data_IF_277652255577
#
_entry.id   IF_277652255577
#
_cell.length_a   1.000
_cell.length_b   1.000
_cell.length_c   1.000
_cell.angle_alpha   90.00
_cell.angle_beta   90.00
_cell.angle_gamma   90.00
#
_symmetry.space_group_name_H-M   'P 1'
#
loop_
_entity.id
_entity.type
_entity.pdbx_description
1 polymer ?
#
# COMPACT_ATOMS: atom_id res chain seq x y z
N UNK A 1 -16.51 -10.50 -17.32
CA UNK A 1 -16.09 -10.58 -16.79
C UNK A 1 -15.46 -10.25 -15.71
N UNK A 2 -15.13 -10.11 -15.50
CA UNK A 2 -14.72 -9.97 -14.94
C UNK A 2 -13.95 -9.88 -15.38
N UNK A 3 -13.31 -10.20 -14.91
CA UNK A 3 -13.33 -10.14 -14.58
C UNK A 3 -12.25 -10.22 -13.44
N UNK A 4 -11.79 -10.16 -13.29
CA UNK A 4 -11.47 -9.77 -12.33
C UNK A 4 -10.88 -9.86 -11.98
N UNK A 5 -9.92 -9.74 -11.47
CA UNK A 5 -9.04 -9.12 -11.05
C UNK A 5 -10.01 -9.09 -9.49
N UNK A 6 -10.60 -10.21 -9.36
CA UNK A 6 -11.38 -10.06 -8.14
C UNK A 6 -9.97 -10.44 -6.59
N UNK A 7 -9.28 -10.77 -6.73
CA UNK A 7 -7.79 -10.86 -6.47
C UNK A 7 -7.22 -10.13 -5.88
N UNK A 8 -7.55 -8.81 -6.01
CA UNK A 8 -6.25 -7.96 -5.66
C UNK A 8 -7.52 -6.91 -5.15
N UNK A 9 -7.73 -5.99 -4.17
CA UNK A 9 -8.34 -5.26 -3.49
C UNK A 9 -7.26 -4.06 -3.11
N UNK A 10 -8.04 -2.97 -3.82
CA UNK A 10 -7.41 -2.03 -3.68
C UNK A 10 -7.81 -1.19 -2.06
N UNK A 11 -6.74 -0.18 -1.46
CA UNK A 11 -7.15 -0.11 -0.34
C UNK A 11 -6.25 1.55 -0.18
N UNK A 12 -7.13 2.43 0.31
CA UNK A 12 -6.77 3.87 1.02
C UNK A 12 -6.19 3.97 1.98
N UNK A 13 -4.77 4.71 2.06
CA UNK A 13 -4.35 4.80 3.96
C UNK A 13 -3.15 6.09 3.70
N UNK A 14 -2.89 5.96 4.72
CA UNK A 14 -1.87 6.44 4.56
C UNK A 14 -0.24 5.82 5.87
N UNK A 15 1.00 6.26 5.23
CA UNK A 15 2.38 5.84 5.72
C UNK A 15 2.80 6.37 7.24
N UNK A 16 2.48 5.69 7.91
CA UNK A 16 2.40 6.14 9.41
C UNK A 16 4.18 5.80 9.99
N UNK A 17 4.93 4.71 9.44
CA UNK A 17 5.76 4.41 9.94
C UNK A 17 6.89 3.91 8.35
N UNK A 18 8.10 4.25 8.95
CA UNK A 18 9.34 3.50 7.65
C UNK A 18 9.77 2.35 8.41
N UNK A 19 9.78 1.29 7.86
CA UNK A 19 10.24 0.26 8.53
C UNK A 19 11.71 -0.66 8.19
N UNK A 20 12.10 0.37 7.46
CA UNK A 20 13.42 0.11 6.84
C UNK A 20 13.23 -0.91 5.40
N UNK A 21 14.33 -0.96 4.43
CA UNK A 21 14.44 -2.50 3.04
C UNK A 21 13.14 -2.01 2.84
N UNK A 22 12.42 -0.28 2.21
CA UNK A 22 12.07 -0.64 1.03
C UNK A 22 10.32 -0.88 1.61
N UNK A 23 9.90 -0.98 3.20
CA UNK A 23 9.11 -1.56 3.65
C UNK A 23 8.46 -0.18 4.28
N UNK A 24 7.02 -0.07 4.71
CA UNK A 24 6.28 1.38 5.00
C UNK A 24 4.59 0.68 6.14
N UNK A 25 4.77 1.21 6.92
CA UNK A 25 3.81 0.48 7.82
C UNK A 25 2.74 1.75 7.62
N UNK A 26 1.17 0.95 6.96
CA UNK A 26 -0.03 1.57 6.18
C UNK A 26 -1.05 1.71 7.37
N UNK A 27 -1.35 2.74 7.87
CA UNK A 27 -2.84 2.24 8.47
C UNK A 27 -4.06 2.75 7.64
N UNK A 28 -4.93 2.12 7.44
CA UNK A 28 -5.88 2.03 6.03
C UNK A 28 -6.90 2.45 6.53
N UNK A 29 -7.73 3.33 5.65
CA UNK A 29 -9.21 4.06 6.31
C UNK A 29 -10.10 3.05 6.19
N UNK A 30 -10.21 2.13 5.36
CA UNK A 30 -11.30 0.99 6.54
C UNK A 30 -10.62 -0.35 6.21
N UNK A 31 -10.69 -1.55 6.50
CA UNK A 31 -11.40 -1.15 7.90
C UNK A 31 -10.84 -0.32 8.95
N UNK A 32 -11.06 0.97 9.43
CA UNK A 32 -10.86 2.14 10.07
C UNK A 32 -9.45 1.15 11.50
N UNK A 33 -8.23 1.90 10.86
CA UNK A 33 -7.08 1.28 11.89
C UNK A 33 -6.65 0.20 11.63
N UNK A 34 -7.08 -0.04 10.63
CA UNK A 34 -6.24 -1.36 10.46
C UNK A 34 -5.01 -1.48 9.39
N UNK A 35 -4.22 -2.03 9.74
CA UNK A 35 -2.18 -1.95 9.55
C UNK A 35 -1.93 -3.02 8.80
N UNK A 36 -1.32 -2.17 8.17
CA UNK A 36 -0.58 -3.44 7.47
C UNK A 36 0.88 -3.08 6.60
N UNK A 37 1.47 -3.95 6.37
CA UNK A 37 3.07 -3.94 6.02
C UNK A 37 3.68 -3.84 4.65
N UNK A 38 3.37 -2.33 3.97
CA UNK A 38 3.33 -2.83 2.62
C UNK A 38 5.05 -2.35 1.76
N UNK A 39 5.04 -2.82 1.07
CA UNK A 39 6.38 -2.41 0.17
C UNK A 39 6.27 -1.22 -1.17
N UNK A 40 6.94 -0.60 -1.48
CA UNK A 40 6.74 0.14 -2.69
C UNK A 40 6.96 -0.49 -4.09
N UNK A 41 5.35 -0.68 -4.53
CA UNK A 41 5.68 -1.50 -6.24
C UNK A 41 7.16 -1.13 -7.22
N UNK A 42 6.93 -2.22 -7.44
CA UNK A 42 7.68 -1.60 -8.95
C UNK A 42 7.90 -0.59 -9.53
N UNK A 43 6.84 0.12 -9.85
CA UNK A 43 6.87 1.22 -10.93
C UNK A 43 6.71 2.61 -10.18
N UNK A 44 6.16 2.43 -8.65
CA UNK A 44 7.14 3.89 -8.09
C UNK A 44 8.58 3.24 -7.96
N UNK A 45 9.16 2.44 -7.59
CA UNK A 45 10.36 2.27 -7.75
C UNK A 45 11.35 2.90 -9.18
N UNK A 46 10.69 1.80 -10.24
CA UNK A 46 11.35 2.88 -11.78
C UNK A 46 11.26 4.14 -11.75
N UNK A 47 9.82 4.65 -10.98
CA UNK A 47 9.47 6.12 -11.71
C UNK A 47 10.70 6.81 -10.50
N UNK A 48 11.30 6.35 -9.08
CA UNK A 48 11.95 6.95 -8.38
C UNK A 48 11.33 8.23 -7.36
N UNK A 49 9.96 7.54 -7.05
CA UNK A 49 8.55 8.47 -6.66
C UNK A 49 9.18 8.30 -5.02
N UNK A 50 9.23 8.87 -4.19
CA UNK A 50 9.63 8.50 -2.95
C UNK A 50 8.78 8.53 -1.84
N UNK A 51 8.67 8.09 -1.12
CA UNK A 51 7.27 7.79 -0.28
C UNK A 51 7.89 8.23 1.37
N UNK A 52 6.80 9.39 2.19
CA UNK A 52 7.58 10.04 3.07
C UNK A 52 5.76 9.43 4.07
N UNK A 53 6.79 9.85 5.43
CA UNK A 53 6.08 9.59 6.25
C UNK A 53 4.93 10.33 6.21
N UNK A 54 3.07 10.12 6.19
CA UNK A 54 2.06 11.02 6.67
C UNK A 54 1.84 11.00 4.86
N UNK A 55 2.54 11.04 4.04
CA UNK A 55 1.89 10.60 2.45
C UNK A 55 0.72 9.63 2.52
N UNK A 56 -0.61 9.63 2.03
CA UNK A 56 -1.34 9.33 1.27
C UNK A 56 -1.28 7.73 0.52
N UNK A 57 -1.54 7.04 0.10
CA UNK A 57 -1.05 6.03 -0.80
C UNK A 57 -2.08 5.40 -0.56
N UNK A 58 -2.54 4.48 -1.96
CA UNK A 58 -3.33 3.70 -2.36
C UNK A 58 -2.42 2.24 -2.35
N UNK A 59 -2.96 0.76 -2.04
CA UNK A 59 -2.40 -0.19 -1.73
C UNK A 59 -3.09 -1.38 -2.24
N UNK A 60 -2.62 -2.30 -2.98
CA UNK A 60 -2.82 -3.36 -3.08
C UNK A 60 -2.44 -4.88 -2.23
N UNK A 61 -3.94 -5.07 -1.69
CA UNK A 61 -3.61 -6.23 -0.77
C UNK A 61 -3.44 -7.27 -0.98
N UNK A 62 -2.61 -8.11 -0.38
CA UNK A 62 -2.67 -9.65 -0.93
C UNK A 62 -3.62 -10.32 -0.45
N UNK A 63 -4.32 -11.14 -1.45
CA UNK A 63 -5.14 -11.90 -1.01
C UNK A 63 -5.26 -13.04 -0.23
N UNK A 64 -3.84 -13.35 -0.14
CA UNK A 64 -3.62 -13.99 1.21
C UNK A 64 -3.25 -14.05 2.25
N UNK A 65 -2.54 -12.63 2.68
CA UNK A 65 -2.28 -12.30 3.78
C UNK A 65 -3.06 -10.46 3.64
N UNK A 66 -4.25 -10.18 4.26
CA UNK A 66 -4.64 -8.59 4.15
C UNK A 66 -3.53 -7.90 5.53
N UNK A 67 -2.74 -8.38 6.08
CA UNK A 67 -1.86 -7.79 6.83
C UNK A 67 -0.41 -7.15 5.99
N UNK A 68 -0.43 -7.75 4.56
CA UNK A 68 0.60 -7.66 3.54
C UNK A 68 0.18 -6.66 2.83
N UNK A 69 0.48 -6.01 1.96
CA UNK A 69 0.18 -5.27 0.45
C UNK A 69 1.46 -4.60 -0.37
N UNK A 70 1.27 -3.91 -1.27
CA UNK A 70 2.09 -2.97 -2.01
C UNK A 70 1.35 -2.12 -2.54
N UNK A 71 2.62 -0.55 -1.93
CA UNK A 71 2.14 0.50 -2.35
C UNK A 71 1.95 0.99 -4.14
N UNK A 72 0.85 1.24 -4.41
CA UNK A 72 0.84 1.36 -6.08
C UNK A 72 0.88 2.98 -6.84
N UNK A 73 0.36 3.67 -5.76
CA UNK A 73 0.01 4.82 -5.81
C UNK A 73 0.79 5.82 -4.81
N UNK A 74 1.05 7.07 -4.87
CA UNK A 74 1.22 8.22 -3.31
C UNK A 74 0.50 9.43 -4.40
N UNK A 75 -0.82 9.30 -3.20
CA UNK A 75 -1.38 10.63 -3.69
C UNK A 75 -1.16 11.76 -2.99
N UNK A 76 -1.10 12.86 -3.67
CA UNK A 76 -0.83 14.42 -2.80
C UNK A 76 -1.43 15.03 -2.48
#
# INVERSE_FOLDING_TARGET
MSKQKANVDNAFGFNYKESGNGYFNVELDEPEGHQCLCRASGKLITRKIQLLVGDRVTVELSPFDLTRGRITLREK
#
